data_IF_799295785158
#
_entry.id   IF_799295785158
#
_cell.length_a   1.000
_cell.length_b   1.000
_cell.length_c   1.000
_cell.angle_alpha   90.00
_cell.angle_beta   90.00
_cell.angle_gamma   90.00
#
_symmetry.space_group_name_H-M   'P 1'
#
loop_
_entity.id
_entity.type
_entity.pdbx_description
1 polymer ?
#
# COMPACT_ATOMS: atom_id res chain seq x y z
N UNK A 1 8.81 10.85 25.29
CA UNK A 1 8.62 10.05 24.01
C UNK A 1 6.96 10.71 23.35
N UNK A 2 7.69 11.29 22.27
CA UNK A 2 6.11 10.94 20.75
C UNK A 2 5.56 9.82 20.47
N UNK A 3 4.52 9.52 21.35
CA UNK A 3 3.50 8.65 21.16
C UNK A 3 2.35 8.87 19.91
N UNK A 4 2.58 7.96 18.64
CA UNK A 4 2.29 8.09 17.19
C UNK A 4 0.59 8.11 17.68
N UNK A 5 -0.05 7.39 18.25
CA UNK A 5 -1.32 6.52 18.70
C UNK A 5 -1.68 8.53 19.37
N UNK A 6 -1.16 9.02 20.18
CA UNK A 6 -1.51 10.20 20.86
C UNK A 6 -1.73 11.44 19.82
N UNK A 7 -0.40 11.46 19.01
CA UNK A 7 -0.51 12.93 17.97
C UNK A 7 -1.34 12.05 16.81
N UNK A 8 -1.71 11.12 16.75
CA UNK A 8 -2.41 10.98 15.63
C UNK A 8 -3.81 11.34 15.46
N UNK A 9 -4.05 10.75 17.46
CA UNK A 9 -5.43 11.05 18.00
C UNK A 9 -5.45 12.89 17.38
N UNK A 10 -4.39 13.72 18.10
CA UNK A 10 -4.59 15.09 18.19
C UNK A 10 -4.46 15.38 17.07
N UNK A 11 -4.16 15.25 15.94
CA UNK A 11 -3.70 15.45 14.58
C UNK A 11 -4.74 15.21 13.45
N UNK A 12 -5.69 14.19 14.57
CA UNK A 12 -7.04 13.84 13.19
C UNK A 12 -6.43 12.63 12.40
N UNK A 13 -5.30 11.96 12.52
CA UNK A 13 -4.45 11.18 11.45
C UNK A 13 -5.45 9.86 11.13
N UNK A 14 -5.75 8.98 12.07
CA UNK A 14 -6.05 8.08 11.69
C UNK A 14 -7.08 7.92 12.93
N UNK A 15 -7.84 6.80 13.13
CA UNK A 15 -8.93 6.12 13.80
C UNK A 15 -9.11 4.81 13.94
N UNK A 16 -8.92 4.18 15.22
CA UNK A 16 -9.22 2.98 15.35
C UNK A 16 -10.83 2.74 16.04
N UNK A 17 -11.42 2.05 15.15
CA UNK A 17 -12.75 1.44 15.81
C UNK A 17 -12.86 0.42 16.07
N UNK A 18 -13.70 -0.06 17.45
CA UNK A 18 -13.89 -1.52 17.17
C UNK A 18 -15.10 -2.61 16.26
N UNK A 19 -15.55 -2.09 15.82
CA UNK A 19 -16.50 -2.47 14.32
C UNK A 19 -15.53 -2.51 13.68
N UNK A 20 -14.64 -1.74 13.09
CA UNK A 20 -13.86 -1.93 11.78
C UNK A 20 -13.00 -3.15 11.96
N UNK A 21 -12.65 -3.97 13.30
CA UNK A 21 -12.03 -4.76 14.01
C UNK A 21 -10.62 -4.36 13.86
N UNK A 22 -9.66 -5.18 14.68
CA UNK A 22 -9.03 -5.07 15.85
C UNK A 22 -7.56 -5.06 14.73
N UNK A 23 -6.81 -3.59 14.41
CA UNK A 23 -5.82 -3.76 13.32
C UNK A 23 -5.83 -2.93 12.43
N UNK A 24 -7.29 -2.92 12.02
CA UNK A 24 -7.04 -1.98 10.72
C UNK A 24 -7.44 -0.98 11.32
N UNK A 25 -6.98 0.43 11.09
CA UNK A 25 -6.86 1.49 11.58
C UNK A 25 -7.18 2.87 10.07
N UNK A 26 -8.64 3.33 10.70
CA UNK A 26 -8.84 4.03 9.50
C UNK A 26 -8.61 5.16 9.31
N UNK A 27 -8.03 5.64 7.75
CA UNK A 27 -7.21 7.03 7.58
C UNK A 27 -8.27 8.11 7.23
N UNK A 28 -8.29 9.18 8.29
CA UNK A 28 -9.11 10.58 7.95
C UNK A 28 -8.54 10.87 6.95
N UNK A 29 -9.14 12.68 6.11
CA UNK A 29 -8.41 12.89 5.00
C UNK A 29 -7.33 13.57 5.29
N UNK A 30 -6.94 14.06 7.03
CA UNK A 30 -5.08 14.56 6.81
C UNK A 30 -4.56 13.17 6.86
N UNK A 31 -4.34 12.27 7.47
CA UNK A 31 -3.74 11.04 7.09
C UNK A 31 -3.37 10.58 6.18
N UNK A 32 -5.02 10.54 4.93
CA UNK A 32 -4.70 9.88 3.87
C UNK A 32 -3.72 11.19 2.82
N UNK A 33 -4.22 12.05 3.17
CA UNK A 33 -3.47 13.28 2.43
C UNK A 33 -1.84 12.90 2.99
N UNK A 34 -1.43 13.27 3.98
CA UNK A 34 -0.18 12.99 4.16
C UNK A 34 0.80 11.28 3.76
N UNK A 35 0.08 10.06 4.06
CA UNK A 35 0.19 8.57 3.40
C UNK A 35 0.32 9.17 1.61
N UNK A 36 -0.58 9.57 1.03
CA UNK A 36 -0.47 9.81 -0.33
C UNK A 36 0.96 10.32 -0.88
N UNK A 37 1.33 11.80 -0.22
CA UNK A 37 2.39 12.15 -0.40
C UNK A 37 3.78 11.52 -0.39
N UNK A 38 3.84 10.49 0.68
CA UNK A 38 4.74 9.60 0.93
C UNK A 38 4.52 8.44 -0.24
N UNK A 39 3.43 7.88 -0.63
CA UNK A 39 3.25 6.92 -1.64
C UNK A 39 3.83 7.68 -3.13
N UNK A 40 3.57 8.90 -3.40
CA UNK A 40 4.15 9.65 -4.56
C UNK A 40 5.43 9.68 -4.68
N UNK A 41 6.08 10.25 -3.23
CA UNK A 41 7.05 10.23 -3.42
C UNK A 41 8.13 9.04 -3.53
N UNK A 42 7.71 8.23 -2.85
CA UNK A 42 8.35 6.35 -3.24
C UNK A 42 8.38 6.11 -4.82
N UNK A 43 7.23 5.92 -5.31
CA UNK A 43 6.55 5.73 -6.60
C UNK A 43 7.55 6.66 -7.91
N UNK A 44 8.22 7.96 -6.97
CA UNK A 44 9.11 8.99 -7.99
C UNK A 44 10.44 8.45 -8.12
N UNK A 45 10.73 7.96 -6.83
CA UNK A 45 12.06 7.57 -6.86
C UNK A 45 12.16 6.20 -7.00
N UNK A 46 11.16 5.18 -7.26
CA UNK A 46 11.17 3.83 -7.96
C UNK A 46 11.39 3.97 -9.35
N UNK A 47 10.36 4.87 -10.08
CA UNK A 47 10.57 5.57 -11.31
C UNK A 47 12.06 5.30 -11.90
N UNK A 48 12.53 6.97 -10.75
CA UNK A 48 14.30 6.86 -10.96
C UNK A 48 15.56 6.11 -11.26
N UNK A 49 14.92 5.16 -10.07
CA UNK A 49 15.81 3.95 -10.59
C UNK A 49 15.42 2.79 -11.41
N UNK A 50 14.67 3.23 -12.04
CA UNK A 50 14.54 2.13 -13.37
C UNK A 50 12.99 1.20 -13.09
N UNK A 51 12.31 0.93 -11.91
CA UNK A 51 11.34 0.40 -11.76
C UNK A 51 10.32 0.85 -12.63
N UNK A 52 9.74 -0.35 -12.81
CA UNK A 52 8.16 -0.69 -13.57
C UNK A 52 7.15 -1.23 -12.62
N UNK A 53 6.37 -0.43 -12.41
CA UNK A 53 5.16 -0.46 -11.30
C UNK A 53 4.01 -1.53 -12.19
N UNK A 54 3.70 -2.40 -11.34
CA UNK A 54 2.41 -3.36 -11.70
C UNK A 54 1.67 -3.75 -10.71
N UNK A 55 0.71 -3.57 -11.44
CA UNK A 55 -0.98 -3.72 -10.38
C UNK A 55 -0.95 -4.73 -10.30
N UNK A 56 -1.10 -6.05 -9.39
CA UNK A 56 -1.16 -7.45 -8.77
C UNK A 56 -3.19 -7.02 -8.57
N UNK A 57 -3.83 -8.43 -8.59
CA UNK A 57 -5.20 -8.38 -8.33
C UNK A 57 -4.56 -8.93 -6.09
N UNK A 58 -5.41 -8.09 -5.65
CA UNK A 58 -5.39 -8.03 -4.10
C UNK A 58 -5.64 -9.71 -3.83
N UNK A 59 -6.70 -10.24 -4.86
CA UNK A 59 -6.70 -11.69 -4.39
C UNK A 59 -6.22 -13.15 -5.84
N UNK A 60 -5.76 -13.62 -5.56
CA UNK A 60 -4.70 -14.86 -6.55
C UNK A 60 -5.33 -16.25 -5.71
N UNK A 61 -4.90 -17.04 -6.97
CA UNK A 61 -5.12 -18.67 -6.94
C UNK A 61 -3.82 -18.50 -6.33
N UNK A 62 -3.27 -19.70 -4.85
CA UNK A 62 -2.03 -20.00 -4.70
C UNK A 62 -0.97 -19.74 -5.13
N UNK A 63 -1.01 -19.97 -6.42
CA UNK A 63 0.05 -19.66 -7.52
C UNK A 63 0.38 -18.30 -7.60
N UNK A 64 0.34 -17.46 -7.33
CA UNK A 64 0.24 -15.98 -7.95
C UNK A 64 0.24 -15.16 -6.36
N UNK A 65 0.81 -15.73 -5.35
CA UNK A 65 0.67 -14.91 -4.09
C UNK A 65 2.33 -14.51 -3.81
N UNK A 66 3.07 -15.22 -4.61
CA UNK A 66 5.02 -14.89 -4.95
C UNK A 66 5.16 -13.86 -5.54
N UNK A 67 4.69 -13.16 -6.07
CA UNK A 67 4.97 -11.77 -7.24
C UNK A 67 5.23 -10.76 -6.54
N UNK A 68 6.45 -9.85 -6.32
CA UNK A 68 6.34 -8.98 -5.70
C UNK A 68 5.73 -7.91 -7.10
N UNK A 69 5.12 -6.85 -6.14
CA UNK A 69 4.41 -6.01 -6.81
C UNK A 69 5.13 -4.83 -7.76
N UNK A 70 6.55 -4.96 -7.40
CA UNK A 70 7.38 -3.57 -8.15
C UNK A 70 8.48 -4.51 -8.95
N UNK A 71 8.67 -5.35 -9.50
CA UNK A 71 9.18 -6.39 -10.39
C UNK A 71 8.35 -6.69 -11.25
N UNK A 72 8.17 -7.01 -12.06
CA UNK A 72 7.58 -7.57 -13.28
C UNK A 72 8.31 -6.78 -14.74
N UNK A 73 9.04 -7.79 -15.16
CA UNK A 73 10.02 -6.98 -16.58
C UNK A 73 9.09 -7.37 -17.66
N UNK A 74 7.85 -8.30 -17.71
CA UNK A 74 6.95 -8.24 -18.76
C UNK A 74 5.67 -8.77 -17.62
N UNK A 75 4.50 -7.87 -18.46
CA UNK A 75 3.48 -7.91 -18.49
C UNK A 75 2.53 -9.40 -19.29
N UNK A 76 3.51 -10.02 -19.67
CA UNK A 76 3.47 -11.32 -20.50
C UNK A 76 3.20 -12.60 -19.77
N UNK A 77 4.13 -12.55 -18.24
CA UNK A 77 4.03 -13.28 -17.73
C UNK A 77 2.92 -13.93 -16.82
N UNK A 78 2.48 -13.06 -15.94
CA UNK A 78 1.28 -13.12 -15.36
C UNK A 78 0.09 -13.80 -16.49
N UNK A 79 0.06 -13.61 -17.16
CA UNK A 79 -1.66 -14.10 -18.13
C UNK A 79 -1.13 -15.60 -18.60
N UNK A 80 0.23 -16.15 -18.63
CA UNK A 80 0.25 -17.71 -18.99
C UNK A 80 0.18 -18.58 -17.50
N UNK A 81 0.45 -17.94 -16.59
CA UNK A 81 0.18 -18.47 -15.05
C UNK A 81 -0.86 -18.76 -14.67
N UNK A 82 -2.05 -18.05 -14.70
CA UNK A 82 -3.30 -18.05 -13.90
C UNK A 82 -3.93 -19.44 -14.94
N UNK A 83 -3.92 -19.73 -16.28
CA UNK A 83 -4.60 -20.64 -16.55
C UNK A 83 -4.99 -21.92 -16.25
#
# INVERSE_FOLDING_TARGET
MIDHRRLGRDLELFVSDPLAGAGLPIWLPAGAAARHAVEEYVRELERRAGYRHVYSPPLGNGSCSSFPVTSATSPTTCSRRCG
#
